data_IF_482930926141
#
_entry.id   IF_482930926141
#
_cell.length_a   1.000
_cell.length_b   1.000
_cell.length_c   1.000
_cell.angle_alpha   90.00
_cell.angle_beta   90.00
_cell.angle_gamma   90.00
#
_symmetry.space_group_name_H-M   'P 1'
#
loop_
_entity.id
_entity.type
_entity.pdbx_description
1 polymer ?
#
# COMPACT_ATOMS: atom_id res chain seq x y z
N UNK A 1 2.99 6.09 23.32
CA UNK A 1 3.60 5.02 22.25
C UNK A 1 2.57 4.69 21.31
N UNK A 2 1.74 5.31 20.29
CA UNK A 2 1.02 5.15 19.64
C UNK A 2 1.81 3.69 18.84
N UNK A 3 1.26 2.72 18.95
CA UNK A 3 1.08 1.66 17.78
C UNK A 3 0.45 2.24 16.95
N UNK A 4 1.83 2.73 15.82
CA UNK A 4 1.17 3.37 14.33
C UNK A 4 0.72 1.81 13.35
N UNK A 5 -0.23 1.26 14.34
CA UNK A 5 -1.10 0.48 13.34
C UNK A 5 -1.72 0.82 12.05
N UNK A 6 -1.41 -0.03 10.81
CA UNK A 6 -1.60 0.96 9.48
C UNK A 6 -2.94 1.22 9.54
N UNK A 7 -3.39 2.42 9.00
CA UNK A 7 -4.62 2.87 9.12
C UNK A 7 -5.43 2.60 8.24
N UNK A 8 -7.05 2.15 8.72
CA UNK A 8 -7.78 1.43 7.76
C UNK A 8 -7.49 1.69 5.73
N UNK A 9 -7.19 3.12 5.26
CA UNK A 9 -6.72 3.55 4.44
C UNK A 9 -5.99 3.25 3.72
N UNK A 10 -4.84 2.86 4.42
CA UNK A 10 -3.19 2.57 4.53
C UNK A 10 -3.30 0.82 3.87
N UNK A 11 -4.35 0.37 4.38
CA UNK A 11 -4.54 -1.27 3.98
C UNK A 11 -5.09 -1.58 2.80
N UNK A 12 -6.65 -0.21 3.09
CA UNK A 12 -6.97 -0.62 1.25
C UNK A 12 -5.95 -0.19 0.11
N UNK A 13 -5.22 0.78 0.63
CA UNK A 13 -4.13 1.35 -0.78
C UNK A 13 -3.44 0.57 -1.05
N UNK A 14 -2.84 -0.28 0.16
CA UNK A 14 -1.85 -1.48 0.09
C UNK A 14 -2.40 -2.46 -0.56
N UNK A 15 -3.46 -2.98 -0.49
CA UNK A 15 -4.17 -4.02 -0.97
C UNK A 15 -4.86 -3.70 -2.95
N UNK A 16 -4.97 -2.40 -2.97
CA UNK A 16 -5.41 -1.74 -4.76
C UNK A 16 -4.27 -2.10 -5.26
N UNK A 17 -2.96 -1.25 -4.42
CA UNK A 17 -1.42 -1.44 -4.82
C UNK A 17 -0.93 -2.72 -5.45
N UNK A 18 -1.55 -4.08 -4.64
CA UNK A 18 -0.97 -5.04 -4.24
C UNK A 18 -1.88 -5.69 -5.96
N UNK A 19 -3.18 -5.69 -5.98
CA UNK A 19 -4.09 -6.34 -6.69
C UNK A 19 -3.51 -5.07 -8.10
N UNK A 20 -3.00 -4.35 -8.61
CA UNK A 20 -2.49 -4.20 -10.02
C UNK A 20 -0.85 -4.68 -10.17
N UNK A 21 -1.10 -5.39 -11.63
CA UNK A 21 -0.64 -6.13 -12.17
C UNK A 21 0.71 -5.46 -12.52
N UNK A 22 0.56 -4.42 -13.40
CA UNK A 22 1.57 -3.58 -13.62
C UNK A 22 1.28 -1.98 -12.92
N UNK A 23 2.64 -1.88 -11.57
CA UNK A 23 2.85 -0.86 -10.65
C UNK A 23 2.64 0.30 -11.43
N UNK A 24 2.20 1.21 -10.80
CA UNK A 24 1.68 2.73 -11.59
C UNK A 24 3.23 3.33 -11.64
N UNK A 25 3.37 3.90 -12.52
CA UNK A 25 5.31 4.47 -12.48
C UNK A 25 5.55 5.31 -11.24
N UNK A 26 4.18 6.41 -10.73
CA UNK A 26 4.58 6.90 -9.38
C UNK A 26 2.97 6.20 -8.47
N UNK A 27 3.52 5.14 -7.75
CA UNK A 27 2.25 4.52 -7.11
C UNK A 27 2.43 5.46 -5.89
N UNK A 28 3.37 5.78 -5.32
CA UNK A 28 3.22 6.59 -4.13
C UNK A 28 2.10 8.02 -4.05
N UNK A 29 2.45 8.96 -4.99
CA UNK A 29 1.97 9.73 -5.54
C UNK A 29 0.09 9.37 -5.63
N UNK A 30 0.63 8.58 -6.67
CA UNK A 30 -1.06 7.95 -6.73
C UNK A 30 -1.77 7.29 -5.64
N UNK A 31 -1.35 7.24 -4.51
CA UNK A 31 -2.24 6.19 -3.66
C UNK A 31 -2.78 7.74 -2.79
N UNK A 32 -1.60 8.87 -2.59
CA UNK A 32 -1.83 9.91 -1.74
C UNK A 32 -2.85 10.13 -2.15
N UNK A 33 -2.92 10.79 -3.63
CA UNK A 33 -4.05 11.56 -4.01
C UNK A 33 -5.56 10.57 -4.11
N UNK A 34 -5.31 9.28 -4.30
CA UNK A 34 -6.99 8.26 -4.71
C UNK A 34 -6.68 8.29 -2.90
N UNK A 35 -6.41 8.10 -2.31
CA UNK A 35 -6.97 7.43 -0.53
C UNK A 35 -6.65 8.41 0.35
N UNK A 36 -6.44 9.88 -0.09
CA UNK A 36 -5.95 11.35 0.82
C UNK A 36 -5.37 10.79 1.64
N UNK A 37 -3.92 10.06 1.59
CA UNK A 37 -3.03 9.38 2.76
C UNK A 37 -1.94 10.49 2.72
N UNK A 38 -0.78 10.76 3.37
CA UNK A 38 -0.28 11.66 4.25
C UNK A 38 1.28 10.70 3.83
N UNK A 39 2.27 11.65 3.16
CA UNK A 39 3.37 10.68 2.47
C UNK A 39 4.00 9.84 3.38
N UNK A 40 3.70 9.34 4.64
CA UNK A 40 4.03 8.35 5.72
C UNK A 40 3.30 7.13 5.56
N UNK A 41 1.51 6.96 5.88
CA UNK A 41 0.90 6.41 5.20
C UNK A 41 1.23 5.66 3.67
N UNK A 42 1.46 6.49 2.75
CA UNK A 42 1.76 5.92 1.27
C UNK A 42 2.75 5.32 1.67
N UNK A 43 3.90 5.49 2.21
CA UNK A 43 5.36 5.18 2.08
C UNK A 43 4.28 3.57 2.62
N UNK A 44 4.36 3.58 3.63
CA UNK A 44 3.67 2.34 4.43
C UNK A 44 2.82 1.27 4.17
N UNK A 45 1.79 1.87 2.87
CA UNK A 45 0.97 1.03 2.17
C UNK A 45 1.84 0.58 1.25
N UNK A 46 2.77 1.40 0.40
CA UNK A 46 3.92 0.92 -0.82
C UNK A 46 4.77 -0.62 -0.10
N UNK A 47 5.16 -0.74 1.20
CA UNK A 47 5.79 -1.57 1.95
C UNK A 47 4.79 -2.60 2.12
N UNK A 48 3.85 -1.99 1.95
CA UNK A 48 2.68 -3.20 2.72
C UNK A 48 2.03 -4.01 1.47
N UNK A 49 1.94 -3.17 0.56
CA UNK A 49 1.22 -3.61 -1.11
C UNK A 49 2.47 -4.67 -1.13
N UNK A 50 4.07 -4.72 -1.27
CA UNK A 50 4.86 -5.91 -1.54
C UNK A 50 4.86 -6.88 -0.68
N UNK A 51 4.71 -6.96 0.37
CA UNK A 51 4.62 -7.63 1.01
C UNK A 51 2.99 -8.80 0.68
N UNK A 52 2.12 -8.01 0.57
CA UNK A 52 1.11 -8.75 -0.47
C UNK A 52 1.57 -9.33 -1.64
N UNK A 53 1.84 -9.11 -2.30
CA UNK A 53 2.73 -9.25 -3.94
C UNK A 53 3.48 -10.68 -3.28
N UNK A 54 4.63 -10.92 -2.33
CA UNK A 54 4.94 -11.66 -1.96
C UNK A 54 4.68 -12.80 -1.57
N UNK A 55 3.19 -12.29 -0.64
CA UNK A 55 2.41 -13.95 0.39
C UNK A 55 2.02 -14.08 -0.89
N UNK A 56 0.97 -13.74 -1.88
CA UNK A 56 0.26 -14.12 -2.60
C UNK A 56 0.72 -15.43 -4.06
N UNK A 57 2.34 -14.66 -4.33
CA UNK A 57 3.37 -15.42 -4.72
C UNK A 57 3.83 -16.74 -4.38
N UNK A 58 4.17 -16.85 -2.68
CA UNK A 58 4.51 -17.96 -2.26
C UNK A 58 3.68 -18.72 -1.90
N UNK A 59 1.92 -18.60 -1.43
CA UNK A 59 1.07 -19.21 -1.25
C UNK A 59 0.00 -19.04 -2.10
N UNK A 60 -0.04 -18.56 -3.63
CA UNK A 60 -0.67 -18.55 -4.54
C UNK A 60 -0.28 -19.66 -5.82
#
# INVERSE_FOLDING_TARGET
MTSEEATPRTVEAAQWLADQKEPPAMAVPTIRERFSLSSKEACDACALAQKYRTARRAFG
#
